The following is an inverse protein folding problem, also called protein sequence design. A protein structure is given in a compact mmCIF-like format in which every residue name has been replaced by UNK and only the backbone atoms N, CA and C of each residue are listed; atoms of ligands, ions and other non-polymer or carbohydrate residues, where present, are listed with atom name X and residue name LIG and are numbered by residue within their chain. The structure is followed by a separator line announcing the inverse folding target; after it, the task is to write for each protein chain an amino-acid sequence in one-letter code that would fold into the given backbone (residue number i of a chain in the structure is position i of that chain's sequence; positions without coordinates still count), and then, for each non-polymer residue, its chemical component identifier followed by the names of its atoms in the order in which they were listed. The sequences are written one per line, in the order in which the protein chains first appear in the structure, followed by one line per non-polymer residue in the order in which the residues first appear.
data_IF_625601675387
#
_entry.id   IF_625601675387
#
_cell.length_a   1.000
_cell.length_b   1.000
_cell.length_c   1.000
_cell.angle_alpha   90.00
_cell.angle_beta   90.00
_cell.angle_gamma   90.00
#
_symmetry.space_group_name_H-M   'P 1'
#
loop_
_entity.id
_entity.type
_entity.pdbx_description
1 polymer ?
#
# COMPACT_ATOMS: atom_id res chain seq x y z
N UNK A 1 18.98 24.19 2.15
CA UNK A 1 19.29 23.62 0.93
C UNK A 1 18.18 22.99 -0.23
N UNK A 2 17.75 23.04 -0.87
CA UNK A 2 16.53 22.51 -1.45
C UNK A 2 16.87 21.13 -2.11
N UNK A 3 16.58 20.29 -2.25
CA UNK A 3 17.03 18.89 -2.98
C UNK A 3 15.92 18.24 -3.58
N UNK A 4 14.72 18.60 -4.47
CA UNK A 4 13.92 18.05 -5.17
C UNK A 4 14.61 17.07 -6.02
N UNK A 5 14.67 16.00 -5.69
CA UNK A 5 15.50 14.90 -5.98
C UNK A 5 14.44 13.78 -7.08
N UNK A 6 13.89 14.40 -8.05
CA UNK A 6 13.01 13.98 -8.83
C UNK A 6 14.22 12.58 -9.45
N UNK A 7 14.41 11.54 -9.24
CA UNK A 7 14.48 10.38 -9.92
C UNK A 7 13.93 8.93 -10.35
N UNK A 8 14.37 8.76 -11.56
CA UNK A 8 13.94 8.00 -12.32
C UNK A 8 12.89 7.27 -12.32
N UNK A 9 11.61 7.96 -13.10
CA UNK A 9 10.78 7.25 -13.70
C UNK A 9 11.37 5.71 -14.41
N UNK A 10 11.77 5.11 -14.41
CA UNK A 10 12.20 3.86 -15.33
C UNK A 10 11.01 2.80 -14.72
N UNK A 11 10.01 2.83 -15.48
CA UNK A 11 9.25 1.46 -16.25
C UNK A 11 8.35 1.62 -16.82
N UNK A 12 8.14 1.76 -17.80
CA UNK A 12 6.76 2.36 -19.28
C UNK A 12 5.99 0.94 -19.41
N UNK A 13 5.41 0.67 -18.23
CA UNK A 13 4.71 -0.60 -18.27
C UNK A 13 3.12 -0.11 -17.97
N UNK A 14 2.65 0.67 -18.17
CA UNK A 14 1.34 1.21 -18.76
C UNK A 14 0.53 0.89 -20.20
N UNK A 15 0.04 -0.17 -20.02
CA UNK A 15 -0.72 -0.61 -21.41
C UNK A 15 -1.63 0.21 -21.49
N UNK A 16 -1.63 1.07 -22.63
CA UNK A 16 -2.37 2.09 -22.89
C UNK A 16 -4.09 1.00 -23.97
N UNK A 17 -4.85 1.68 -22.68
CA UNK A 17 -6.40 0.96 -23.11
C UNK A 17 -6.37 0.88 -24.32
N UNK A 18 -7.50 0.12 -25.40
CA UNK A 18 -7.83 0.40 -26.66
C UNK A 18 -8.39 1.09 -26.60
N UNK A 19 -9.01 2.15 -27.63
CA UNK A 19 -9.59 3.10 -28.29
C UNK A 19 -10.75 2.62 -28.63
N UNK A 20 -11.98 3.12 -28.40
CA UNK A 20 -13.67 2.94 -28.50
C UNK A 20 -13.91 4.17 -29.79
N UNK A 21 -14.73 3.77 -30.90
CA UNK A 21 -15.74 4.88 -31.54
C UNK A 21 -16.82 5.95 -30.56
N UNK A 22 -16.33 6.81 -30.88
CA UNK A 22 -17.27 7.56 -29.83
C UNK A 22 -16.86 7.82 -28.75
N UNK A 23 -16.11 6.93 -28.07
CA UNK A 23 -16.11 7.06 -26.59
C UNK A 23 -15.00 7.67 -25.83
N UNK A 24 -14.29 7.91 -24.53
CA UNK A 24 -13.20 8.55 -23.95
C UNK A 24 -12.84 7.30 -22.61
N UNK A 25 -11.95 7.75 -22.05
CA UNK A 25 -11.09 6.66 -21.44
C UNK A 25 -10.84 7.38 -19.72
N UNK A 26 -11.40 7.12 -18.78
CA UNK A 26 -11.52 7.59 -17.65
C UNK A 26 -10.15 6.62 -16.70
N UNK A 27 -8.89 7.44 -16.44
CA UNK A 27 -7.59 6.91 -15.85
C UNK A 27 -7.86 7.07 -14.17
N UNK A 28 -8.13 5.63 -13.60
CA UNK A 28 -8.30 5.55 -12.40
C UNK A 28 -6.84 4.92 -11.72
N UNK A 29 -6.46 4.84 -10.38
CA UNK A 29 -6.14 4.33 -9.53
C UNK A 29 -6.12 4.02 -8.13
N UNK A 30 -6.07 2.65 -7.11
CA UNK A 30 -6.13 2.12 -6.42
C UNK A 30 -5.06 2.47 -5.88
N UNK A 31 -4.60 3.26 -4.86
CA UNK A 31 -3.80 2.57 -3.46
C UNK A 31 -3.70 1.87 -2.88
N UNK A 32 -2.77 1.10 -2.66
CA UNK A 32 -2.63 -0.13 -2.27
C UNK A 32 -1.41 -0.33 -1.30
N UNK A 33 -1.54 -0.45 0.24
CA UNK A 33 -0.57 -0.93 1.04
C UNK A 33 0.44 -2.65 0.82
N UNK A 34 1.50 -2.47 1.05
CA UNK A 34 2.30 -4.03 1.10
C UNK A 34 1.82 -4.42 2.45
N UNK A 35 2.15 -5.68 2.52
CA UNK A 35 1.94 -6.62 3.47
C UNK A 35 2.38 -5.99 4.53
N UNK A 36 1.76 -6.07 6.65
CA UNK A 36 1.82 -5.82 7.54
C UNK A 36 1.40 -3.60 7.59
N UNK A 37 0.89 -3.24 6.61
CA UNK A 37 0.87 -1.80 6.38
C UNK A 37 -1.06 -1.90 6.45
N UNK A 38 -1.88 -1.01 6.75
CA UNK A 38 -2.96 -0.95 6.40
C UNK A 38 -2.68 1.08 5.73
N UNK A 39 -3.80 1.13 4.89
CA UNK A 39 -4.26 2.79 3.82
C UNK A 39 -4.78 3.43 5.12
N UNK A 40 -4.17 4.61 5.42
CA UNK A 40 -4.31 5.34 6.26
C UNK A 40 -4.96 6.77 5.26
N UNK A 41 -6.35 6.89 5.14
CA UNK A 41 -6.96 7.48 4.33
C UNK A 41 -8.22 7.84 4.99
N UNK A 42 -9.16 9.09 4.47
CA UNK A 42 -10.64 9.63 5.01
C UNK A 42 -11.38 9.11 3.41
N UNK A 43 -10.58 8.89 2.61
CA UNK A 43 -11.33 8.09 0.82
C UNK A 43 -10.97 6.81 0.71
N UNK A 44 -11.38 6.60 0.07
CA UNK A 44 -11.77 4.52 -0.46
C UNK A 44 -10.56 4.46 -1.26
N UNK A 45 -9.15 5.34 -1.24
CA UNK A 45 -8.13 5.28 -1.86
C UNK A 45 -7.27 5.35 -3.67
N UNK A 46 -8.93 5.44 -3.70
CA UNK A 46 -9.02 5.56 -5.49
C UNK A 46 -9.27 6.92 -6.05
N UNK A 47 -8.37 7.02 -6.82
CA UNK A 47 -8.23 8.51 -7.34
C UNK A 47 -8.04 8.66 -8.85
N UNK A 48 -8.89 9.77 -9.60
CA UNK A 48 -9.49 9.48 -10.78
C UNK A 48 -8.28 10.64 -11.65
N UNK A 49 -7.75 10.33 -12.26
CA UNK A 49 -6.98 11.77 -13.52
C UNK A 49 -8.18 12.84 -13.98
N UNK A 50 -7.77 13.99 -13.32
CA UNK A 50 -8.83 15.02 -13.96
C UNK A 50 -8.67 15.54 -15.20
N UNK A 51 -9.07 16.69 -16.00
CA UNK A 51 -8.84 17.20 -16.47
C UNK A 51 -7.52 18.45 -16.38
N UNK A 52 -7.16 18.85 -15.27
CA UNK A 52 -6.11 19.59 -14.96
C UNK A 52 -4.62 18.83 -14.84
N UNK A 53 -5.18 17.45 -15.27
CA UNK A 53 -3.91 16.27 -15.05
C UNK A 53 -3.70 16.02 -13.53
N UNK A 54 -4.19 16.14 -12.50
CA UNK A 54 -3.68 15.71 -10.92
C UNK A 54 -4.99 14.41 -11.12
N UNK A 55 -4.33 14.14 -9.87
CA UNK A 55 -4.76 12.65 -9.41
C UNK A 55 -5.61 13.31 -8.14
N UNK A 56 -6.79 12.97 -8.44
CA UNK A 56 -7.96 13.20 -7.57
C UNK A 56 -8.70 12.54 -6.44
N UNK A 57 -9.23 12.36 -5.01
CA UNK A 57 -10.01 11.84 -4.46
C UNK A 57 -11.44 12.51 -4.68
N UNK A 58 -12.45 12.02 -4.61
CA UNK A 58 -13.61 12.27 -4.10
C UNK A 58 -14.02 12.98 -2.07
N UNK A 59 -13.07 12.52 -1.67
CA UNK A 59 -13.19 12.75 -0.53
C UNK A 59 -12.59 13.87 0.41
N UNK A 60 -10.81 13.41 -0.35
CA UNK A 60 -9.74 14.41 0.16
C UNK A 60 -8.93 14.76 -0.80
N UNK A 61 -9.46 14.96 -1.74
CA UNK A 61 -8.85 16.03 -3.23
C UNK A 61 -7.70 15.75 -3.58
N UNK A 62 -6.56 16.20 -3.61
CA UNK A 62 -5.25 15.93 -4.15
C UNK A 62 -4.54 15.18 -2.93
N UNK A 63 -5.06 15.19 -1.84
CA UNK A 63 -4.31 14.79 -0.52
C UNK A 63 -3.68 13.00 -0.85
N UNK A 64 -2.79 12.65 -0.95
CA UNK A 64 -2.73 11.41 -0.94
C UNK A 64 -2.64 10.66 0.05
N UNK A 65 -2.94 9.22 0.59
CA UNK A 65 -2.97 8.47 1.29
C UNK A 65 -1.14 7.77 1.87
N UNK A 66 -1.58 7.39 3.43
CA UNK A 66 -0.50 7.34 3.87
C UNK A 66 -0.39 5.34 3.93
N UNK A 67 0.67 5.09 4.30
CA UNK A 67 0.67 3.73 4.77
C UNK A 67 1.27 3.28 6.21
N UNK A 68 -0.35 2.96 7.18
CA UNK A 68 0.23 2.87 8.32
C UNK A 68 0.77 1.47 9.05
N UNK A 69 1.94 1.22 9.62
CA UNK A 69 2.35 0.07 10.38
C UNK A 69 1.18 -0.63 10.88
N UNK A 70 0.76 -1.58 10.77
CA UNK A 70 -0.12 -2.73 11.81
C UNK A 70 0.93 -3.05 13.29
N UNK A 71 -0.17 -2.81 14.13
CA UNK A 71 0.71 -3.35 15.20
C UNK A 71 -0.11 -4.26 16.30
N UNK A 72 0.81 -5.17 16.90
CA UNK A 72 0.03 -6.44 17.47
C UNK A 72 -0.69 -7.60 16.88
N UNK A 73 -0.28 -7.37 15.68
CA UNK A 73 -0.54 -8.64 14.99
C UNK A 73 0.16 -9.26 14.50
N UNK A 74 1.15 -10.20 14.91
CA UNK A 74 2.27 -11.39 14.64
C UNK A 74 2.03 -11.47 13.14
N UNK A 75 2.65 -11.95 12.37
CA UNK A 75 2.49 -12.86 11.15
C UNK A 75 2.01 -14.55 11.78
N UNK A 76 3.27 -14.93 12.69
CA UNK A 76 2.96 -15.85 13.03
C UNK A 76 3.03 -15.66 14.90
N UNK A 77 1.71 -16.25 15.24
CA UNK A 77 1.13 -15.70 16.56
C UNK A 77 1.90 -16.89 17.38
N UNK A 78 2.52 -16.41 18.86
CA UNK A 78 3.12 -17.47 19.49
C UNK A 78 2.04 -18.04 20.13
N UNK A 79 1.98 -19.48 20.16
CA UNK A 79 1.54 -20.15 21.05
C UNK A 79 1.04 -19.98 22.41
N UNK A 80 0.59 -19.82 23.40
CA UNK A 80 1.24 -19.39 24.89
C UNK A 80 1.41 -20.89 25.34
N UNK A 81 2.36 -20.25 25.93
CA UNK A 81 3.05 -21.84 26.95
C UNK A 81 3.99 -21.24 27.91
N UNK A 82 3.32 -20.86 29.17
CA UNK A 82 3.89 -21.11 30.82
C UNK A 82 5.03 -19.79 30.91
N UNK A 83 5.03 -19.16 32.18
CA UNK A 83 5.48 -17.71 32.27
C UNK A 83 7.09 -18.48 32.53
N UNK A 84 8.10 -18.13 31.22
CA UNK A 84 9.44 -18.65 31.80
C UNK A 84 10.17 -18.25 32.77
N UNK A 85 10.55 -19.31 33.66
CA UNK A 85 11.85 -19.83 34.32
C UNK A 85 12.72 -20.89 33.22
N UNK A 86 13.58 -20.77 32.04
CA UNK A 86 13.76 -21.58 31.20
C UNK A 86 13.71 -21.70 29.41
N UNK A 87 12.38 -20.65 29.44
CA UNK A 87 12.34 -20.29 28.17
C UNK A 87 11.82 -21.48 27.12
N UNK A 88 10.95 -20.37 26.10
CA UNK A 88 10.51 -21.20 25.14
C UNK A 88 11.44 -20.87 23.78
N UNK A 89 11.75 -21.74 22.84
CA UNK A 89 12.45 -21.11 21.95
C UNK A 89 11.94 -20.85 20.78
N UNK A 90 11.99 -19.33 20.41
CA UNK A 90 10.78 -18.70 19.29
C UNK A 90 10.77 -20.02 17.96
N UNK A 91 9.35 -20.22 17.62
CA UNK A 91 9.10 -21.48 16.51
C UNK A 91 9.94 -21.22 15.21
N UNK A 92 9.98 -20.12 15.08
CA UNK A 92 10.91 -19.74 13.81
C UNK A 92 12.72 -19.70 13.82
N UNK A 93 12.84 -20.43 15.59
CA UNK A 93 14.35 -20.43 15.19
C UNK A 93 14.17 -22.19 15.33
N UNK A 94 13.18 -23.06 15.72
CA UNK A 94 12.93 -24.17 15.68
C UNK A 94 13.40 -24.80 14.24
N UNK A 95 12.32 -23.79 13.31
CA UNK A 95 12.59 -24.32 11.61
C UNK A 95 11.23 -25.50 11.42
N UNK A 96 10.46 -25.02 12.51
CA UNK A 96 8.71 -25.22 12.66
C UNK A 96 7.81 -24.30 11.82
N UNK A 97 8.19 -24.68 10.31
CA UNK A 97 6.99 -23.55 9.86
C UNK A 97 5.53 -24.22 9.86
N UNK A 98 4.55 -23.55 10.13
CA UNK A 98 3.70 -23.55 10.25
C UNK A 98 2.98 -22.97 8.72
#
# INVERSE_FOLDING_TARGET
YSGNDVTDISDDSFLKPPMIANGYVEHLVRYQCKNYYRLRTEGDGVYTLNNEKQWTNKAVGDKLPECEAVCGKPKNPADAVQRILGGHLDAKVLGLQA
#
